data_IF_120851470412
#
_entry.id   IF_120851470412
#
_cell.length_a   1.000
_cell.length_b   1.000
_cell.length_c   1.000
_cell.angle_alpha   90.00
_cell.angle_beta   90.00
_cell.angle_gamma   90.00
#
_symmetry.space_group_name_H-M   'P 1'
#
loop_
_entity.id
_entity.type
_entity.pdbx_description
1 polymer ?
#
# COMPACT_ATOMS: atom_id res chain seq x y z
N UNK A 1 10.37 -50.38 -49.56
CA UNK A 1 9.71 -49.65 -50.68
C UNK A 1 10.82 -48.14 -49.91
N UNK A 2 12.17 -47.66 -50.64
CA UNK A 2 12.89 -46.26 -50.59
C UNK A 2 12.09 -44.98 -51.16
N UNK A 3 11.70 -43.93 -50.24
CA UNK A 3 11.41 -42.74 -50.75
C UNK A 3 12.82 -41.98 -50.00
N UNK A 4 13.36 -41.29 -50.54
CA UNK A 4 14.68 -40.76 -50.53
C UNK A 4 14.60 -39.20 -51.12
N UNK A 5 14.03 -38.05 -50.78
CA UNK A 5 14.21 -36.80 -51.31
C UNK A 5 14.98 -35.73 -50.61
N UNK A 6 16.05 -35.91 -50.39
CA UNK A 6 16.79 -34.25 -50.09
C UNK A 6 16.34 -33.22 -48.96
N UNK A 7 16.99 -32.53 -48.69
CA UNK A 7 17.12 -31.02 -48.47
C UNK A 7 17.06 -30.21 -49.25
N UNK A 8 16.67 -28.93 -48.68
CA UNK A 8 16.92 -27.93 -49.05
C UNK A 8 17.09 -26.35 -48.26
N UNK A 9 18.38 -26.23 -48.15
CA UNK A 9 18.74 -25.50 -46.73
C UNK A 9 18.41 -23.67 -47.62
N UNK A 10 17.83 -23.41 -47.00
CA UNK A 10 17.48 -21.77 -47.13
C UNK A 10 17.72 -20.40 -46.04
N UNK A 11 19.10 -19.78 -45.85
CA UNK A 11 19.07 -19.25 -44.69
C UNK A 11 18.86 -17.41 -45.90
N UNK A 12 18.31 -16.28 -45.68
CA UNK A 12 19.04 -14.73 -46.06
C UNK A 12 19.33 -13.99 -44.51
N UNK A 13 20.91 -14.04 -44.28
CA UNK A 13 20.98 -12.56 -43.90
C UNK A 13 20.99 -11.54 -44.62
N UNK A 14 20.24 -10.55 -44.52
CA UNK A 14 20.15 -9.53 -44.00
C UNK A 14 20.71 -7.95 -43.31
N UNK A 15 21.53 -7.83 -44.12
CA UNK A 15 22.71 -6.72 -42.86
C UNK A 15 22.76 -5.65 -43.79
N UNK A 16 22.18 -4.51 -43.03
CA UNK A 16 22.11 -2.87 -43.43
C UNK A 16 23.14 -2.46 -42.47
N UNK A 17 24.25 -1.88 -42.92
CA UNK A 17 25.28 -0.96 -42.56
C UNK A 17 25.24 0.49 -43.03
N UNK A 18 25.39 1.65 -42.79
CA UNK A 18 26.06 2.72 -43.57
C UNK A 18 25.11 4.15 -43.15
N UNK A 19 25.23 4.88 -43.36
CA UNK A 19 26.29 6.05 -42.21
C UNK A 19 26.46 7.01 -42.07
N UNK A 20 26.76 7.84 -40.51
CA UNK A 20 27.34 9.13 -40.32
C UNK A 20 27.16 10.34 -41.22
N UNK A 21 26.80 11.37 -40.61
CA UNK A 21 27.51 13.29 -40.48
C UNK A 21 26.78 13.44 -39.17
N UNK A 22 27.17 14.07 -38.01
CA UNK A 22 28.45 14.83 -37.70
C UNK A 22 27.89 16.39 -38.22
N UNK A 23 27.76 17.02 -36.80
CA UNK A 23 27.78 18.42 -36.62
C UNK A 23 27.87 18.65 -35.09
N UNK A 24 29.48 19.03 -34.84
CA UNK A 24 29.97 19.85 -33.74
C UNK A 24 29.81 21.27 -33.59
N UNK A 25 29.22 21.83 -32.50
CA UNK A 25 30.12 22.39 -32.12
C UNK A 25 30.28 23.09 -30.44
N UNK A 26 31.11 23.66 -29.49
CA UNK A 26 30.89 23.94 -28.26
C UNK A 26 30.43 24.63 -27.77
N UNK A 27 29.95 25.22 -26.48
CA UNK A 27 30.24 26.61 -25.76
C UNK A 27 30.40 26.24 -24.26
N UNK A 28 32.13 26.28 -24.29
CA UNK A 28 32.78 26.50 -22.70
C UNK A 28 32.07 27.83 -22.22
N UNK A 29 31.63 27.60 -20.75
CA UNK A 29 31.90 28.64 -19.71
C UNK A 29 31.50 28.57 -18.89
N UNK A 30 32.47 29.30 -17.76
CA UNK A 30 33.60 29.00 -17.10
C UNK A 30 33.49 28.80 -15.65
N UNK A 31 33.37 27.62 -14.77
CA UNK A 31 33.26 27.67 -13.55
C UNK A 31 34.13 28.50 -12.95
N UNK A 32 33.55 29.82 -12.29
CA UNK A 32 34.14 31.13 -11.11
C UNK A 32 33.78 30.80 -9.95
N UNK A 33 34.37 30.01 -8.69
CA UNK A 33 34.41 29.88 -7.70
C UNK A 33 34.39 31.38 -7.19
N UNK A 34 33.18 31.92 -6.19
CA UNK A 34 33.22 33.08 -4.76
C UNK A 34 32.17 32.70 -4.06
N UNK A 35 32.97 31.88 -2.78
CA UNK A 35 32.65 32.06 -0.97
C UNK A 35 33.32 33.80 -0.84
N UNK A 36 33.25 34.00 0.31
CA UNK A 36 31.76 34.38 1.48
C UNK A 36 31.60 36.02 1.57
N UNK A 37 30.34 35.87 1.73
CA UNK A 37 29.92 37.23 3.12
C UNK A 37 28.14 37.09 3.66
N UNK A 38 28.82 36.74 5.07
CA UNK A 38 28.32 37.52 5.83
C UNK A 38 28.43 38.45 6.36
N UNK A 39 27.01 39.67 6.80
CA UNK A 39 26.33 39.17 7.43
C UNK A 39 24.55 39.92 7.36
N UNK A 40 23.50 39.26 8.75
CA UNK A 40 23.28 40.29 9.93
C UNK A 40 21.96 38.94 10.37
N UNK A 41 22.43 39.01 11.82
CA UNK A 41 21.25 38.75 12.47
C UNK A 41 20.22 39.48 12.48
N UNK A 42 18.75 38.64 12.71
CA UNK A 42 18.04 39.98 13.14
C UNK A 42 17.82 39.30 14.72
N UNK A 43 17.99 40.57 15.49
CA UNK A 43 17.58 40.91 17.09
C UNK A 43 16.51 40.87 17.34
N UNK A 44 15.84 39.83 18.29
CA UNK A 44 14.82 40.19 19.20
C UNK A 44 14.87 40.53 20.48
N UNK A 45 14.50 41.58 20.06
CA UNK A 45 14.71 42.82 21.51
C UNK A 45 14.38 41.89 22.88
N UNK A 46 15.16 41.62 23.51
CA UNK A 46 14.94 41.40 25.36
C UNK A 46 14.10 42.37 26.45
N UNK A 47 12.76 42.06 26.95
CA UNK A 47 12.52 42.65 27.61
C UNK A 47 11.78 41.70 28.85
N UNK A 48 12.91 42.04 30.01
CA UNK A 48 12.60 41.02 30.93
C UNK A 48 11.94 42.39 32.12
N UNK A 49 10.81 42.04 32.77
CA UNK A 49 11.09 42.07 34.25
C UNK A 49 9.78 41.12 35.35
N UNK A 50 10.33 40.39 35.85
CA UNK A 50 9.67 39.73 37.17
C UNK A 50 9.46 40.51 38.09
N UNK A 51 8.02 39.86 38.16
CA UNK A 51 7.29 40.92 39.69
C UNK A 51 6.90 39.69 40.20
N UNK A 52 7.36 39.51 41.33
CA UNK A 52 7.56 39.00 42.44
C UNK A 52 6.74 40.08 43.53
N UNK A 53 5.36 39.06 43.63
CA UNK A 53 4.95 39.84 44.65
C UNK A 53 4.15 39.02 45.72
N UNK A 54 4.17 38.87 47.03
CA UNK A 54 3.04 37.59 47.56
C UNK A 54 1.95 38.57 48.47
N UNK A 55 0.96 37.83 48.34
CA UNK A 55 0.10 37.46 49.54
C UNK A 55 -1.43 38.44 48.99
N UNK A 56 -2.56 36.81 48.61
CA UNK A 56 -3.31 37.39 49.01
C UNK A 56 -5.13 38.82 48.86
N UNK A 57 -5.50 38.14 47.79
CA UNK A 57 -7.32 38.30 48.89
C UNK A 57 -7.97 37.34 47.96
N UNK A 58 -7.88 35.94 48.33
CA UNK A 58 -9.67 35.01 48.25
C UNK A 58 -10.57 35.70 48.30
N UNK A 59 -11.60 36.28 47.54
CA UNK A 59 -13.10 36.04 47.99
C UNK A 59 -13.99 36.50 46.63
N UNK A 60 -14.55 35.35 46.21
CA UNK A 60 -16.33 34.70 45.93
C UNK A 60 -16.43 36.04 44.56
N UNK A 61 -17.02 35.24 43.83
CA UNK A 61 -18.19 35.38 42.76
C UNK A 61 -18.04 33.86 42.61
N UNK A 62 -19.04 33.27 43.06
CA UNK A 62 -19.33 31.94 42.27
C UNK A 62 -21.35 32.56 41.66
N UNK A 63 -21.14 32.27 40.44
CA UNK A 63 -22.32 31.49 39.69
C UNK A 63 -22.36 31.31 38.41
N UNK A 64 -22.62 30.22 38.45
CA UNK A 64 -23.34 29.69 36.98
C UNK A 64 -22.17 28.87 36.19
N UNK A 65 -22.34 27.64 36.64
CA UNK A 65 -21.77 26.52 35.80
C UNK A 65 -22.87 25.50 35.27
N UNK A 66 -22.22 25.04 33.67
CA UNK A 66 -23.39 23.99 33.30
C UNK A 66 -24.25 24.77 32.61
N UNK A 67 -24.35 25.12 31.25
CA UNK A 67 -25.85 25.05 30.55
C UNK A 67 -25.08 25.34 28.84
N UNK A 68 -24.20 24.00 28.63
CA UNK A 68 -24.22 23.63 27.02
C UNK A 68 -23.33 22.08 27.34
N UNK A 69 -24.13 21.32 28.25
CA UNK A 69 -24.18 19.74 27.82
C UNK A 69 -25.36 19.42 27.40
N UNK A 70 -26.04 19.19 26.25
CA UNK A 70 -27.00 18.23 25.39
C UNK A 70 -27.25 18.49 24.58
N UNK A 71 -26.33 18.70 23.79
CA UNK A 71 -26.65 17.94 22.44
C UNK A 71 -25.23 18.23 21.24
N UNK A 72 -25.53 16.59 20.98
CA UNK A 72 -24.70 16.11 20.02
C UNK A 72 -23.96 14.74 21.02
N UNK A 73 -24.31 13.87 21.13
CA UNK A 73 -24.01 12.68 21.29
C UNK A 73 -24.62 11.90 19.63
N UNK A 74 -23.60 12.55 18.99
CA UNK A 74 -23.16 12.45 17.54
C UNK A 74 -23.11 10.79 18.39
N UNK A 75 -24.25 10.15 17.56
CA UNK A 75 -24.36 8.07 17.75
C UNK A 75 -22.39 8.01 16.90
N UNK A 76 -22.02 7.79 17.33
CA UNK A 76 -20.96 6.69 16.35
C UNK A 76 -21.34 5.57 15.91
N UNK A 77 -21.97 5.55 14.84
CA UNK A 77 -22.52 4.41 14.94
C UNK A 77 -21.36 3.39 14.37
N UNK A 78 -20.88 2.76 15.62
CA UNK A 78 -20.27 1.94 15.79
C UNK A 78 -20.71 0.49 14.95
N UNK A 79 -19.98 0.27 13.85
CA UNK A 79 -20.76 -0.76 13.00
C UNK A 79 -20.64 -1.95 13.72
N UNK A 80 -21.80 -2.79 13.55
CA UNK A 80 -22.14 -3.87 14.32
C UNK A 80 -21.01 -5.13 14.07
N UNK A 81 -20.92 -5.86 14.94
CA UNK A 81 -19.81 -6.83 15.32
C UNK A 81 -20.63 -7.99 14.12
N UNK A 82 -20.20 -7.78 12.65
CA UNK A 82 -20.65 -9.19 11.84
C UNK A 82 -19.74 -10.23 11.46
N UNK A 83 -20.16 -11.44 11.95
CA UNK A 83 -19.02 -13.02 11.52
C UNK A 83 -20.21 -13.72 11.13
N UNK A 84 -20.36 -13.93 9.92
CA UNK A 84 -20.69 -14.96 8.87
C UNK A 84 -20.20 -15.78 8.44
N UNK A 85 -19.84 -16.75 8.76
CA UNK A 85 -18.59 -17.87 8.66
C UNK A 85 -19.66 -18.69 7.52
N UNK A 86 -20.66 -18.81 7.02
CA UNK A 86 -21.30 -19.14 5.99
C UNK A 86 -21.18 -18.38 4.83
N UNK A 87 -20.04 -17.42 4.55
CA UNK A 87 -19.79 -16.69 3.46
C UNK A 87 -18.24 -17.68 2.75
N UNK A 88 -18.15 -18.75 3.93
CA UNK A 88 -17.12 -19.32 3.34
C UNK A 88 -16.70 -20.21 2.68
N UNK A 89 -16.05 -20.73 1.32
CA UNK A 89 -16.24 -21.98 0.63
C UNK A 89 -15.70 -22.95 1.50
N UNK A 90 -16.20 -24.18 0.87
CA UNK A 90 -16.29 -25.49 1.50
C UNK A 90 -14.61 -25.86 1.39
N UNK A 91 -13.94 -25.71 0.07
CA UNK A 91 -12.55 -26.09 0.16
C UNK A 91 -11.57 -24.91 -0.11
N UNK A 92 -10.45 -25.41 0.34
CA UNK A 92 -9.61 -24.11 0.96
C UNK A 92 -9.31 -24.13 -0.42
N UNK A 93 -9.26 -22.47 -0.21
CA UNK A 93 -8.06 -21.13 -1.45
C UNK A 93 -7.93 -20.20 -0.90
N UNK A 94 -7.00 -19.70 -1.49
CA UNK A 94 -6.23 -18.24 -1.14
C UNK A 94 -6.60 -17.23 -1.19
N UNK A 95 -7.60 -16.90 -2.61
CA UNK A 95 -8.37 -15.64 -2.72
C UNK A 95 -10.17 -16.56 -2.42
N UNK A 96 -10.54 -15.56 -1.87
CA UNK A 96 -11.82 -15.41 -1.81
C UNK A 96 -13.03 -13.98 -1.89
N UNK A 97 -13.55 -13.96 -3.32
CA UNK A 97 -14.48 -13.02 -3.67
C UNK A 97 -15.91 -13.12 -3.46
N UNK A 98 -16.47 -12.48 -2.04
CA UNK A 98 -17.74 -12.86 -1.61
C UNK A 98 -18.70 -11.37 -1.82
N UNK A 99 -17.92 -10.35 -2.74
CA UNK A 99 -18.41 -8.96 -3.45
C UNK A 99 -18.64 -9.51 -4.53
N UNK A 100 -17.97 -10.26 -5.50
CA UNK A 100 -17.92 -10.16 -6.97
C UNK A 100 -17.35 -9.23 -7.78
N UNK A 101 -16.09 -8.64 -6.83
CA UNK A 101 -15.33 -7.42 -7.37
C UNK A 101 -14.28 -8.01 -8.31
N UNK A 102 -14.22 -9.44 -8.57
CA UNK A 102 -13.04 -10.36 -9.67
C UNK A 102 -14.40 -10.93 -10.42
N UNK A 103 -13.45 -10.86 -11.86
CA UNK A 103 -13.89 -12.27 -12.51
C UNK A 103 -13.31 -13.13 -12.22
N UNK A 104 -13.71 -15.01 -12.54
CA UNK A 104 -12.88 -15.67 -12.58
C UNK A 104 -11.53 -16.23 -13.28
N UNK A 105 -11.50 -15.36 -14.09
CA UNK A 105 -10.18 -15.45 -14.59
C UNK A 105 -9.06 -14.28 -13.94
N UNK A 106 -9.37 -13.36 -13.35
CA UNK A 106 -8.74 -12.40 -12.56
C UNK A 106 -8.34 -13.05 -11.21
N UNK A 107 -9.64 -13.79 -10.61
CA UNK A 107 -9.60 -15.12 -9.41
C UNK A 107 -8.59 -15.81 -9.82
N UNK A 108 -8.30 -16.24 -10.85
CA UNK A 108 -7.40 -17.29 -11.46
C UNK A 108 -5.70 -17.30 -11.54
N UNK A 109 -5.45 -15.92 -12.06
CA UNK A 109 -4.21 -15.01 -12.29
C UNK A 109 -3.90 -14.89 -10.83
N UNK A 110 -4.55 -14.17 -9.76
CA UNK A 110 -4.34 -13.49 -8.34
C UNK A 110 -3.81 -14.97 -7.87
N UNK A 111 -4.60 -15.91 -8.10
CA UNK A 111 -4.31 -17.35 -6.63
C UNK A 111 -3.22 -17.89 -7.63
N UNK A 112 -2.91 -17.90 -8.97
CA UNK A 112 -1.25 -18.58 -9.92
C UNK A 112 -0.04 -17.86 -8.71
N UNK A 113 -0.63 -16.40 -8.70
CA UNK A 113 0.48 -15.45 -8.77
C UNK A 113 1.29 -15.73 -7.36
N UNK A 114 -0.12 -15.55 -6.00
CA UNK A 114 -0.49 -15.83 -4.81
C UNK A 114 0.53 -17.24 -4.78
N UNK A 115 0.34 -18.32 -5.48
CA UNK A 115 1.19 -19.55 -5.24
C UNK A 115 2.35 -19.69 -5.47
N UNK A 116 2.98 -18.97 -6.32
CA UNK A 116 4.00 -18.39 -7.00
C UNK A 116 5.05 -17.95 -5.92
N UNK A 117 4.51 -16.96 -5.50
CA UNK A 117 4.88 -16.19 -4.38
C UNK A 117 5.26 -16.75 -2.71
N UNK A 118 4.43 -17.78 -2.51
CA UNK A 118 4.18 -18.69 -1.58
C UNK A 118 5.37 -19.63 -1.58
N UNK A 119 5.64 -20.29 -3.01
CA UNK A 119 6.39 -21.37 -4.01
C UNK A 119 8.19 -20.50 -3.41
N UNK A 120 8.11 -19.19 -3.92
CA UNK A 120 9.46 -18.74 -3.97
C UNK A 120 9.86 -18.14 -2.77
N UNK A 121 9.36 -17.66 -1.82
CA UNK A 121 9.87 -16.77 -0.43
C UNK A 121 9.24 -17.77 0.68
N UNK A 122 8.21 -18.53 0.67
CA UNK A 122 7.57 -19.33 1.57
C UNK A 122 6.71 -18.12 2.57
N UNK A 123 6.17 -16.67 2.03
CA UNK A 123 5.33 -15.93 2.49
C UNK A 123 3.51 -16.43 1.72
N UNK A 124 2.90 -16.01 2.75
CA UNK A 124 1.50 -16.59 2.52
C UNK A 124 0.82 -15.52 2.28
N UNK A 125 0.01 -15.14 1.07
CA UNK A 125 -0.90 -14.01 1.08
C UNK A 125 -2.04 -14.64 0.81
N UNK A 126 -3.01 -13.91 1.29
CA UNK A 126 -4.75 -14.28 1.30
C UNK A 126 -5.65 -13.35 1.15
N UNK A 127 -6.20 -13.30 0.21
CA UNK A 127 -7.43 -12.44 -0.63
C UNK A 127 -8.74 -12.55 0.21
N UNK A 128 -9.09 -11.45 0.23
CA UNK A 128 -10.62 -11.42 0.65
C UNK A 128 -10.98 -10.30 0.22
N UNK A 129 -12.05 -10.54 -1.05
CA UNK A 129 -12.64 -9.29 -1.69
C UNK A 129 -14.06 -9.38 -0.79
N UNK A 130 -14.57 -8.12 -0.41
CA UNK A 130 -15.66 -8.31 0.51
C UNK A 130 -16.80 -6.82 0.80
N UNK A 131 -17.71 -6.82 0.98
CA UNK A 131 -18.60 -5.38 1.01
C UNK A 131 -19.41 -5.26 2.63
N UNK A 132 -19.04 -4.95 3.47
CA UNK A 132 -20.00 -4.86 4.82
C UNK A 132 -21.38 -4.34 4.50
N UNK A 133 -22.25 -4.85 5.49
CA UNK A 133 -22.20 -5.76 6.28
C UNK A 133 -22.03 -7.44 6.18
N UNK A 134 -21.76 -7.79 5.19
CA UNK A 134 -21.38 -9.10 4.92
C UNK A 134 -20.32 -9.55 4.65
N UNK A 135 -19.41 -9.74 5.73
CA UNK A 135 -18.36 -10.29 5.98
C UNK A 135 -18.40 -11.80 6.57
N UNK A 136 -17.40 -12.42 6.67
CA UNK A 136 -16.79 -13.57 7.08
C UNK A 136 -15.98 -13.24 8.89
N UNK A 137 -16.35 -11.86 8.69
CA UNK A 137 -15.55 -11.53 10.35
C UNK A 137 -13.95 -12.58 10.42
N UNK A 138 -14.30 -12.84 12.00
CA UNK A 138 -13.45 -13.59 12.69
C UNK A 138 -13.26 -14.94 11.73
N UNK A 139 -13.93 -15.41 11.36
CA UNK A 139 -14.09 -16.91 10.90
C UNK A 139 -12.79 -17.16 10.00
N UNK A 140 -12.23 -16.31 9.37
CA UNK A 140 -11.63 -15.99 8.13
C UNK A 140 -10.01 -16.91 8.26
N UNK A 141 -9.78 -16.11 10.49
CA UNK A 141 -8.58 -16.33 10.52
C UNK A 141 -8.02 -18.17 10.89
N UNK A 142 -9.32 -18.59 11.18
CA UNK A 142 -9.37 -20.12 11.53
C UNK A 142 -9.25 -20.82 9.59
N UNK A 143 -9.65 -20.56 9.06
CA UNK A 143 -10.12 -20.98 7.43
C UNK A 143 -8.71 -21.58 6.85
N UNK A 144 -8.16 -20.00 6.91
CA UNK A 144 -6.82 -19.66 6.33
C UNK A 144 -5.52 -20.49 7.04
N UNK A 145 -5.83 -20.63 8.44
CA UNK A 145 -4.99 -21.17 9.43
C UNK A 145 -3.52 -20.19 9.52
N UNK A 146 -4.05 -18.76 9.53
CA UNK A 146 -2.97 -17.77 9.71
C UNK A 146 -2.19 -17.50 10.90
N UNK A 147 -0.95 -17.47 10.31
CA UNK A 147 0.30 -17.73 10.54
C UNK A 147 1.46 -16.34 11.03
N UNK A 148 2.39 -16.36 11.26
CA UNK A 148 3.06 -14.99 11.41
C UNK A 148 4.10 -14.60 10.24
N UNK A 149 3.93 -16.11 9.26
CA UNK A 149 4.45 -15.30 7.77
C UNK A 149 3.50 -14.80 6.50
N UNK A 150 1.46 -14.65 7.19
CA UNK A 150 0.63 -14.48 6.74
C UNK A 150 0.58 -13.32 6.52
N UNK A 151 -0.20 -12.86 4.92
CA UNK A 151 -0.48 -11.36 4.97
C UNK A 151 -2.16 -11.53 4.65
N UNK A 152 -2.55 -11.13 5.21
CA UNK A 152 -4.44 -10.77 5.24
C UNK A 152 -4.61 -9.85 4.30
N UNK A 153 -4.77 -9.98 3.14
CA UNK A 153 -5.26 -8.33 2.42
C UNK A 153 -6.75 -8.60 2.29
N UNK A 154 -7.22 -7.38 3.26
CA UNK A 154 -8.92 -7.55 2.69
C UNK A 154 -8.99 -5.86 1.90
N UNK A 155 -10.06 -5.96 0.74
CA UNK A 155 -10.79 -5.18 0.19
C UNK A 155 -12.11 -5.09 0.26
N UNK A 156 -12.36 -3.98 0.81
CA UNK A 156 -13.60 -3.97 1.43
C UNK A 156 -13.66 -1.94 1.21
N UNK A 157 -14.63 -1.66 0.06
CA UNK A 157 -14.76 0.04 -0.23
C UNK A 157 -15.27 0.51 1.23
N UNK A 158 -15.97 -0.01 2.12
CA UNK A 158 -16.95 1.13 2.97
C UNK A 158 -16.07 1.38 4.02
N UNK A 159 -14.86 1.72 4.31
CA UNK A 159 -13.69 2.35 4.89
C UNK A 159 -13.45 3.69 4.25
N UNK A 160 -13.62 3.86 2.54
CA UNK A 160 -12.86 4.91 1.89
C UNK A 160 -11.89 4.42 1.58
N UNK A 161 -10.74 4.16 2.22
CA UNK A 161 -9.66 2.97 1.60
C UNK A 161 -10.23 1.59 1.38
N UNK A 162 -10.32 1.07 0.13
CA UNK A 162 -10.47 -0.01 -0.15
C UNK A 162 -9.44 -1.71 -0.04
N UNK A 163 -8.40 -0.97 0.51
CA UNK A 163 -7.29 -1.94 1.21
C UNK A 163 -6.75 -2.01 2.45
N UNK A 164 -7.36 -3.22 3.20
CA UNK A 164 -6.71 -3.24 4.54
C UNK A 164 -5.59 -4.33 4.37
N UNK A 165 -4.83 -4.27 5.56
CA UNK A 165 -3.49 -5.51 5.50
C UNK A 165 -3.40 -5.70 6.75
N UNK A 166 -3.54 -7.17 7.56
CA UNK A 166 -2.97 -7.85 8.57
C UNK A 166 -1.84 -8.55 8.48
N UNK A 167 -0.76 -8.51 8.95
CA UNK A 167 0.37 -8.82 8.46
C UNK A 167 0.81 -9.38 9.60
N UNK A 168 1.58 -11.06 9.30
CA UNK A 168 1.72 -11.72 10.56
C UNK A 168 3.58 -10.81 10.96
N UNK A 169 3.46 -11.41 12.31
CA UNK A 169 4.81 -11.13 13.04
C UNK A 169 6.20 -10.99 12.13
N UNK A 170 6.47 -12.24 11.36
CA UNK A 170 7.46 -12.12 10.86
C UNK A 170 8.14 -11.73 9.59
N UNK A 171 6.80 -11.08 8.75
CA UNK A 171 6.37 -10.17 7.55
C UNK A 171 6.61 -9.04 8.40
N UNK A 172 6.19 -8.48 9.10
CA UNK A 172 6.55 -7.45 9.54
C UNK A 172 8.16 -6.49 9.83
N UNK A 173 8.58 -7.52 10.20
CA UNK A 173 10.37 -7.69 10.58
C UNK A 173 11.25 -7.50 9.32
N UNK A 174 10.57 -8.08 8.52
CA UNK A 174 11.40 -8.10 6.75
C UNK A 174 10.45 -6.69 5.82
N UNK A 175 9.45 -6.33 6.28
CA UNK A 175 9.18 -5.50 5.55
C UNK A 175 8.54 -4.22 6.32
N UNK A 176 8.86 -2.99 5.29
CA UNK A 176 8.85 -1.68 5.91
C UNK A 176 7.28 -1.22 6.46
N UNK A 177 6.87 -0.96 7.59
CA UNK A 177 5.39 -0.67 8.17
C UNK A 177 5.27 0.46 7.29
N UNK A 178 6.15 1.52 6.26
CA UNK A 178 5.61 3.04 5.67
C UNK A 178 5.20 2.08 3.99
N UNK A 179 5.97 0.58 3.61
CA UNK A 179 5.24 0.07 2.31
C UNK A 179 3.73 0.12 2.25
N UNK A 180 3.46 -0.64 3.30
CA UNK A 180 1.67 -1.15 3.55
C UNK A 180 0.86 0.23 3.90
N UNK A 181 1.28 1.08 4.09
CA UNK A 181 0.82 2.46 3.89
C UNK A 181 0.83 3.46 2.78
N UNK A 182 1.92 3.54 1.52
CA UNK A 182 2.23 4.16 0.34
C UNK A 182 1.49 2.88 -0.76
N UNK A 183 0.81 1.81 -0.34
CA UNK A 183 0.13 0.70 -1.45
C UNK A 183 -1.29 1.15 -0.61
N UNK A 184 -1.55 1.41 0.28
CA UNK A 184 -3.30 1.30 0.49
C UNK A 184 -3.53 3.06 -0.06
N UNK A 185 -2.23 4.06 0.12
CA UNK A 185 -2.33 5.18 -0.45
C UNK A 185 -2.57 5.14 -2.04
N UNK A 186 -1.57 4.39 -2.88
CA UNK A 186 -1.88 4.23 -4.55
C UNK A 186 -3.15 4.05 -4.24
N UNK A 187 -3.02 2.82 -4.26
CA UNK A 187 -3.95 1.74 -5.18
C UNK A 187 -5.03 1.33 -4.38
N UNK A 188 -5.18 2.18 -2.70
CA UNK A 188 -6.69 1.61 -2.12
C UNK A 188 -7.45 3.23 -2.15
N UNK A 189 -6.99 4.69 -2.13
CA UNK A 189 -7.68 5.67 -2.25
C UNK A 189 -9.41 5.86 -2.93
N UNK A 190 -10.01 6.48 -2.91
CA UNK A 190 -11.30 6.26 -2.77
C UNK A 190 -11.45 7.11 -4.52
N UNK A 191 -10.16 7.67 -4.98
CA UNK A 191 -10.07 8.16 -6.30
C UNK A 191 -9.69 7.21 -6.98
N UNK A 192 -8.42 6.12 -6.97
CA UNK A 192 -8.41 5.53 -7.76
C UNK A 192 -9.20 4.18 -7.93
N UNK A 193 -9.85 3.64 -6.78
CA UNK A 193 -10.94 2.37 -6.85
C UNK A 193 -12.29 3.05 -7.93
N UNK A 194 -12.10 3.92 -7.15
CA UNK A 194 -13.79 4.49 -8.35
C UNK A 194 -13.22 4.82 -9.78
N UNK A 195 -12.19 4.91 -9.98
CA UNK A 195 -11.93 5.47 -11.69
C UNK A 195 -11.07 4.32 -12.15
N UNK A 196 -10.49 3.46 -11.38
CA UNK A 196 -9.92 2.45 -12.24
C UNK A 196 -10.86 0.94 -11.87
N UNK A 197 -11.52 1.05 -11.06
CA UNK A 197 -12.25 -0.35 -10.89
C UNK A 197 -11.55 -0.93 -9.02
N UNK A 198 -12.82 -1.37 -8.14
CA UNK A 198 -11.97 -1.99 -7.53
C UNK A 198 -11.32 -3.64 -7.41
N UNK A 199 -11.53 -4.05 -8.82
CA UNK A 199 -10.83 -5.14 -9.30
C UNK A 199 -9.11 -4.27 -9.72
N UNK A 200 -8.90 -3.50 -10.25
CA UNK A 200 -8.01 -2.94 -10.78
C UNK A 200 -6.66 -2.71 -9.73
N UNK A 201 -7.71 -1.99 -8.32
CA UNK A 201 -7.09 -1.68 -7.25
C UNK A 201 -6.24 -2.87 -6.40
N UNK A 202 -7.53 -4.25 -6.25
CA UNK A 202 -6.91 -5.49 -6.11
C UNK A 202 -5.89 -6.32 -6.93
N UNK A 203 -6.23 -6.34 -7.49
CA UNK A 203 -5.03 -6.97 -8.72
C UNK A 203 -3.46 -6.00 -8.96
N UNK A 204 -3.77 -4.86 -8.54
CA UNK A 204 -2.34 -3.71 -8.66
C UNK A 204 -1.47 -4.01 -6.99
N UNK A 205 -2.43 -4.26 -5.69
CA UNK A 205 -2.45 -4.14 -4.47
C UNK A 205 -1.24 -5.70 -5.10
N UNK A 206 -2.57 -6.62 -5.16
CA UNK A 206 -1.47 -8.16 -5.35
C UNK A 206 -0.22 -8.14 -5.65
N UNK A 207 -0.09 -7.16 -7.22
CA UNK A 207 1.29 -7.45 -7.89
C UNK A 207 2.28 -6.62 -7.19
N UNK A 208 1.58 -5.74 -6.44
CA UNK A 208 2.67 -4.86 -5.57
C UNK A 208 3.47 -5.40 -4.51
N UNK A 209 2.55 -6.21 -3.73
CA UNK A 209 3.33 -6.90 -2.72
C UNK A 209 3.95 -8.25 -3.32
N UNK A 210 3.67 -8.87 -4.05
CA UNK A 210 4.01 -9.89 -4.85
C UNK A 210 5.43 -9.86 -5.09
N UNK A 211 5.63 -8.45 -5.77
CA UNK A 211 7.09 -7.36 -5.92
C UNK A 211 7.86 -7.13 -5.07
N UNK A 212 7.19 -6.48 -4.32
CA UNK A 212 8.19 -6.53 -2.77
C UNK A 212 8.53 -7.84 -1.80
N UNK A 213 7.62 -8.50 -1.74
CA UNK A 213 8.16 -10.17 -1.32
C UNK A 213 9.11 -10.66 -1.57
N UNK A 214 9.77 -10.40 -2.74
CA UNK A 214 10.71 -11.75 -3.77
C UNK A 214 11.87 -10.06 -3.87
N UNK A 215 11.86 -8.77 -2.98
CA UNK A 215 13.16 -8.48 -3.29
C UNK A 215 13.92 -8.89 -2.22
N UNK A 216 15.54 -8.97 -2.01
CA UNK A 216 15.89 -8.80 -1.36
C UNK A 216 16.05 -8.44 0.44
N UNK A 217 15.61 -8.90 1.42
CA UNK A 217 15.70 -8.19 2.72
C UNK A 217 16.90 -7.31 2.72
N UNK A 218 16.63 -6.04 2.95
CA UNK A 218 18.02 -4.89 2.77
C UNK A 218 17.08 -3.46 3.18
N UNK A 219 18.20 -2.40 4.00
CA UNK A 219 17.77 -1.03 3.85
C UNK A 219 16.83 -0.60 3.24
N UNK A 220 16.62 -0.56 1.78
CA UNK A 220 15.79 -0.14 0.27
C UNK A 220 15.25 -1.23 -0.32
N UNK A 221 14.69 -2.28 0.92
CA UNK A 221 13.38 -3.43 0.18
C UNK A 221 12.09 -2.69 0.36
N UNK A 222 11.63 -2.85 -0.68
CA UNK A 222 9.93 -2.41 -0.94
C UNK A 222 9.98 -0.80 -0.98
N UNK A 223 10.94 -0.27 -1.14
CA UNK A 223 11.39 1.52 -0.94
C UNK A 223 10.20 2.42 -2.01
N UNK A 224 9.63 1.13 -3.00
CA UNK A 224 9.19 1.87 -3.82
C UNK A 224 7.57 0.52 -4.51
N UNK A 225 6.34 1.61 -4.58
CA UNK A 225 5.30 0.27 -4.80
C UNK A 225 5.08 0.47 -6.49
N UNK A 226 5.68 -0.36 -6.84
CA UNK A 226 5.53 -0.57 -8.14
C UNK A 226 4.17 -1.08 -8.41
#
# INVERSE_FOLDING_TARGET
MALSLRLSSFSPTLSHKTPLTCLANPIKASLSQTTPQSPKSLQLPQWVSSVRSKSLNFLLSGSLSLALSLTGAGFAEGKVGVNKPELLPKEFTTVIDVAGFLSDGQEGRIRQEIDALEKDTGYKLRVLAQNYPDTPGLAIKDFWKVDDNTIVFVADPTFGNILNFNVGASVDLDIPRSFWSRLAGKYGNIFYWKEKGEDASIEAAVMAISACLREPVGSSNCSEVK
#
